data_IF_987383772186
#
_entry.id   IF_987383772186
#
_cell.length_a   1.000
_cell.length_b   1.000
_cell.length_c   1.000
_cell.angle_alpha   90.00
_cell.angle_beta   90.00
_cell.angle_gamma   90.00
#
_symmetry.space_group_name_H-M   'P 1'
#
loop_
_entity.id
_entity.type
_entity.pdbx_description
1 polymer ?
#
# COMPACT_ATOMS: atom_id res chain seq x y z
N UNK A 1 19.13 -22.66 52.42
CA UNK A 1 18.14 -21.69 52.02
C UNK A 1 19.04 -19.98 51.37
N UNK A 2 18.51 -20.35 50.47
CA UNK A 2 17.25 -20.54 49.38
C UNK A 2 17.35 -19.64 47.69
N UNK A 3 17.20 -21.11 46.46
CA UNK A 3 17.58 -20.71 45.33
C UNK A 3 16.61 -19.52 44.60
N UNK A 4 16.68 -18.65 45.06
CA UNK A 4 15.89 -17.02 44.37
C UNK A 4 15.80 -17.40 42.61
N UNK A 5 14.58 -18.49 42.06
CA UNK A 5 14.69 -18.50 40.73
C UNK A 5 13.94 -17.26 40.59
N UNK A 6 14.66 -16.46 39.49
CA UNK A 6 13.67 -15.32 38.69
C UNK A 6 13.69 -15.90 37.49
N UNK A 7 12.74 -16.10 37.48
CA UNK A 7 11.33 -17.00 36.20
C UNK A 7 11.06 -15.52 35.33
N UNK A 8 12.30 -15.07 34.45
CA UNK A 8 11.61 -14.45 33.49
C UNK A 8 11.09 -14.40 32.69
N UNK A 9 9.36 -14.37 32.97
CA UNK A 9 8.17 -14.85 31.63
C UNK A 9 8.50 -14.02 30.53
N UNK A 10 9.03 -14.69 29.59
CA UNK A 10 9.11 -13.84 28.04
C UNK A 10 8.00 -14.09 28.00
N UNK A 11 7.28 -12.76 28.08
CA UNK A 11 6.04 -13.23 26.61
C UNK A 11 5.81 -12.50 24.95
N UNK A 12 6.47 -14.02 24.71
CA UNK A 12 5.99 -14.26 23.11
C UNK A 12 5.12 -13.48 22.72
N UNK A 13 4.70 -12.36 22.59
CA UNK A 13 3.63 -11.55 21.95
C UNK A 13 3.82 -12.13 20.42
N UNK A 14 2.54 -13.32 20.21
CA UNK A 14 2.25 -13.54 19.01
C UNK A 14 1.34 -12.51 18.09
N UNK A 15 2.71 -11.65 17.00
CA UNK A 15 1.78 -10.79 16.57
C UNK A 15 1.16 -11.48 15.72
N UNK A 16 -0.31 -10.99 15.15
CA UNK A 16 -1.53 -12.00 14.10
C UNK A 16 -0.71 -11.38 12.68
N UNK A 17 -0.97 -12.52 11.50
CA UNK A 17 -0.69 -11.98 10.26
C UNK A 17 -1.37 -10.74 9.65
N UNK A 18 -2.66 -10.99 10.35
CA UNK A 18 -3.74 -9.17 10.10
C UNK A 18 -2.10 -7.82 10.31
N UNK A 19 -1.82 -7.83 11.75
CA UNK A 19 -1.02 -6.87 12.04
C UNK A 19 0.61 -7.17 11.39
N UNK A 20 1.10 -7.93 11.08
CA UNK A 20 1.92 -8.07 10.05
C UNK A 20 1.60 -7.25 8.93
N UNK A 21 0.68 -8.08 7.93
CA UNK A 21 0.28 -7.29 6.92
C UNK A 21 -0.49 -5.81 6.74
N UNK A 22 -0.76 -5.17 8.37
CA UNK A 22 -0.82 -3.65 8.31
C UNK A 22 0.44 -2.80 9.07
N UNK A 23 1.31 -3.46 9.36
CA UNK A 23 3.21 -3.29 9.66
C UNK A 23 3.66 -3.16 8.11
N UNK A 24 3.49 -3.66 7.14
CA UNK A 24 3.73 -3.36 5.70
C UNK A 24 3.17 -2.33 4.76
N UNK A 25 1.70 -1.98 5.41
CA UNK A 25 1.36 -1.25 4.45
C UNK A 25 1.26 -0.09 5.45
N UNK A 26 1.57 0.19 6.56
CA UNK A 26 1.93 0.81 7.46
C UNK A 26 3.22 1.77 6.92
N UNK A 27 4.21 1.05 6.96
CA UNK A 27 5.92 1.04 6.21
C UNK A 27 5.69 1.54 4.75
N UNK A 28 4.62 1.28 4.23
CA UNK A 28 4.67 1.55 2.45
C UNK A 28 4.18 2.76 2.64
N UNK A 29 3.39 3.39 3.18
CA UNK A 29 3.04 5.58 3.47
C UNK A 29 4.01 5.82 3.71
N UNK A 30 4.55 5.19 5.11
CA UNK A 30 6.15 5.93 5.76
C UNK A 30 7.16 6.55 5.23
N UNK A 31 7.41 4.88 4.22
CA UNK A 31 8.83 5.35 3.60
C UNK A 31 8.70 5.93 2.19
N UNK A 32 7.04 6.10 1.70
CA UNK A 32 6.79 7.38 0.43
C UNK A 32 7.05 8.49 1.21
N UNK A 33 6.17 8.72 1.83
CA UNK A 33 6.10 10.24 2.67
C UNK A 33 7.96 10.45 3.12
N UNK A 34 8.80 9.81 3.31
CA UNK A 34 10.22 10.37 3.62
C UNK A 34 11.24 9.83 2.32
N UNK A 35 10.59 9.97 1.08
CA UNK A 35 11.19 9.41 -0.16
C UNK A 35 12.66 8.30 -0.02
N UNK A 36 12.55 7.41 0.97
CA UNK A 36 12.38 6.07 1.43
C UNK A 36 12.89 5.30 0.05
N UNK A 37 12.86 5.11 -1.14
CA UNK A 37 12.83 4.21 -1.93
C UNK A 37 13.55 2.60 -1.87
N UNK A 38 14.67 2.49 -0.95
CA UNK A 38 15.19 1.54 -1.16
C UNK A 38 14.63 0.62 -0.08
N UNK A 39 14.16 1.51 1.24
CA UNK A 39 13.00 0.40 1.87
C UNK A 39 11.62 0.23 1.57
N UNK A 40 10.90 0.97 0.39
CA UNK A 40 9.61 1.10 -0.53
C UNK A 40 9.44 0.12 -1.05
N UNK A 41 10.48 -0.58 -2.31
CA UNK A 41 10.68 -1.46 -2.76
C UNK A 41 11.02 -2.60 -2.12
N UNK A 42 11.42 -2.71 -0.95
CA UNK A 42 11.71 -3.94 -0.32
C UNK A 42 10.12 -4.34 0.15
N UNK A 43 9.55 -3.74 0.35
CA UNK A 43 7.86 -3.86 0.86
C UNK A 43 6.94 -4.61 -0.54
N UNK A 44 8.15 -4.76 -1.50
CA UNK A 44 7.21 -5.20 -3.23
C UNK A 44 7.95 -6.59 -3.58
N UNK A 45 6.80 -7.99 -3.43
CA UNK A 45 7.21 -8.73 -4.70
C UNK A 45 7.74 -8.69 -5.51
N UNK A 46 8.81 -9.48 -6.15
CA UNK A 46 9.62 -9.65 -7.19
C UNK A 46 8.45 -9.12 -8.54
N UNK A 47 7.35 -9.68 -8.38
CA UNK A 47 6.52 -10.33 -9.48
C UNK A 47 5.32 -9.02 -9.16
N UNK A 48 5.36 -8.07 -8.66
CA UNK A 48 4.63 -7.22 -7.79
C UNK A 48 4.10 -6.37 -9.47
N UNK A 49 2.45 -5.96 -9.60
CA UNK A 49 1.75 -5.01 -10.52
C UNK A 49 0.97 -3.86 -9.10
N UNK A 50 1.69 -2.83 -10.35
CA UNK A 50 1.37 -1.70 -9.19
C UNK A 50 0.05 -0.61 -10.79
N UNK A 51 -0.88 -0.85 -9.99
CA UNK A 51 -2.02 0.15 -10.64
C UNK A 51 -2.04 1.89 -9.88
N UNK A 52 -1.71 2.87 -10.95
CA UNK A 52 -1.43 4.20 -10.62
C UNK A 52 -3.21 4.70 -10.67
N UNK A 53 -3.34 5.70 -10.87
CA UNK A 53 -4.51 6.83 -10.50
C UNK A 53 -4.76 7.01 -12.12
N UNK A 54 -3.92 6.22 -13.39
CA UNK A 54 -4.29 6.93 -14.40
C UNK A 54 -4.38 5.62 -15.39
N UNK A 55 -5.19 5.77 -16.07
CA UNK A 55 -5.09 4.14 -16.66
C UNK A 55 -4.90 3.34 -17.75
N UNK A 56 -3.21 4.32 -17.68
CA UNK A 56 -2.26 3.83 -18.85
C UNK A 56 -1.65 3.41 -17.67
N UNK A 57 -1.12 3.54 -16.18
CA UNK A 57 -0.67 3.35 -15.30
C UNK A 57 -0.48 1.80 -14.55
N UNK A 58 -0.37 0.99 -15.67
CA UNK A 58 -0.05 0.02 -15.08
C UNK A 58 1.16 -0.41 -15.15
N UNK A 59 1.93 -0.99 -14.27
CA UNK A 59 3.37 -0.80 -13.94
C UNK A 59 3.57 -2.38 -13.25
N UNK A 60 4.76 -2.98 -13.69
CA UNK A 60 5.53 -4.02 -13.34
C UNK A 60 5.96 -3.11 -12.27
N UNK A 61 7.15 -4.22 -11.46
CA UNK A 61 7.99 -3.17 -9.91
C UNK A 61 9.27 -2.76 -10.98
N UNK A 62 9.61 -3.13 -11.93
CA UNK A 62 10.96 -2.19 -12.60
C UNK A 62 10.90 -1.21 -12.97
N UNK A 63 9.55 -0.83 -13.65
CA UNK A 63 8.61 0.30 -14.39
C UNK A 63 8.52 1.18 -12.53
N UNK A 64 7.63 1.19 -12.37
CA UNK A 64 7.36 1.46 -10.86
C UNK A 64 8.32 2.11 -10.01
N UNK A 65 9.41 1.40 -10.10
CA UNK A 65 10.42 1.85 -9.07
C UNK A 65 11.34 3.19 -10.14
N UNK A 66 11.93 2.88 -11.53
CA UNK A 66 11.88 4.29 -12.12
C UNK A 66 10.87 5.56 -11.70
N UNK A 67 9.63 5.09 -11.97
CA UNK A 67 8.97 6.23 -12.05
C UNK A 67 9.17 6.80 -10.12
N UNK A 68 8.78 5.98 -9.54
CA UNK A 68 9.16 6.22 -8.02
C UNK A 68 10.69 7.56 -7.55
N UNK A 69 11.46 6.31 -8.18
CA UNK A 69 12.90 7.05 -7.80
C UNK A 69 12.93 8.30 -7.94
N UNK A 70 12.84 8.65 -9.35
CA UNK A 70 12.81 10.03 -10.06
C UNK A 70 11.59 10.90 -9.22
N UNK A 71 10.33 10.32 -8.84
CA UNK A 71 9.60 11.50 -8.12
C UNK A 71 10.43 11.65 -6.30
N UNK A 72 11.03 10.48 -5.96
CA UNK A 72 11.62 10.66 -4.54
C UNK A 72 12.86 11.41 -4.54
N UNK A 73 13.36 12.24 -5.54
CA UNK A 73 14.81 12.63 -5.80
C UNK A 73 15.28 13.65 -5.04
N UNK A 74 13.51 14.87 -4.93
CA UNK A 74 13.70 16.10 -4.63
C UNK A 74 13.31 15.64 -2.86
N UNK A 75 13.87 14.31 -2.15
CA UNK A 75 13.53 14.11 -0.90
C UNK A 75 12.19 14.22 -0.12
N UNK A 76 10.98 14.47 -1.16
CA UNK A 76 9.56 14.60 -1.03
C UNK A 76 8.55 13.46 -1.60
N UNK A 77 7.91 12.71 -1.60
CA UNK A 77 7.27 11.79 -2.02
C UNK A 77 5.82 11.46 -1.47
N UNK A 78 5.04 11.06 -1.49
CA UNK A 78 3.37 10.79 -1.44
C UNK A 78 3.47 10.78 -0.08
N UNK A 79 2.54 11.96 0.45
CA UNK A 79 1.96 11.53 2.00
C UNK A 79 0.74 11.33 1.85
N UNK A 80 0.79 9.93 2.37
CA UNK A 80 -1.16 9.55 2.84
C UNK A 80 -1.32 8.92 4.11
N UNK A 81 -2.39 9.45 4.69
CA UNK A 81 -2.48 9.12 6.45
C UNK A 81 -3.94 8.24 6.23
N UNK A 82 -3.25 6.83 6.86
CA UNK A 82 -4.61 5.79 6.90
C UNK A 82 -6.14 6.05 7.69
N UNK A 83 -7.04 6.62 7.16
CA UNK A 83 -8.18 7.01 7.49
C UNK A 83 -9.15 5.95 8.60
N UNK A 84 -8.43 4.25 7.50
CA UNK A 84 -9.37 2.84 8.07
C UNK A 84 -8.82 1.85 6.98
N UNK A 85 -9.16 0.87 7.29
CA UNK A 85 -7.94 0.00 6.89
C UNK A 85 -9.05 -1.66 7.49
N UNK A 86 -9.23 -2.49 6.17
CA UNK A 86 -9.74 -3.88 6.39
C UNK A 86 -8.63 -4.62 5.92
N UNK A 87 -8.63 -5.86 6.68
CA UNK A 87 -7.51 -6.94 6.10
C UNK A 87 -8.19 -8.03 6.24
N UNK A 88 -8.31 -8.68 5.04
CA UNK A 88 -8.78 -9.78 4.86
C UNK A 88 -7.40 -11.34 4.79
N UNK A 89 -7.79 -12.73 5.51
CA UNK A 89 -6.86 -13.66 5.39
C UNK A 89 -7.28 -14.76 4.35
N UNK A 90 -6.63 -15.52 3.65
CA UNK A 90 -6.78 -17.02 3.03
C UNK A 90 -7.01 -17.96 4.29
N UNK A 91 -7.43 -18.60 3.89
CA UNK A 91 -7.79 -20.03 4.72
C UNK A 91 -6.62 -20.46 4.98
N UNK A 92 -5.31 -20.84 4.63
CA UNK A 92 -4.12 -20.92 4.66
C UNK A 92 -3.02 -20.29 5.09
N UNK A 93 -3.54 -18.62 5.06
CA UNK A 93 -2.94 -17.44 5.52
C UNK A 93 -1.40 -17.33 4.54
N UNK A 94 -1.48 -17.36 3.60
CA UNK A 94 -0.98 -17.26 2.69
C UNK A 94 -1.05 -16.27 1.64
N UNK A 95 -2.20 -15.72 1.35
CA UNK A 95 -2.46 -14.15 0.97
C UNK A 95 -3.57 -13.46 1.96
N UNK A 96 -3.21 -12.55 1.72
CA UNK A 96 -4.24 -11.19 2.17
C UNK A 96 -4.37 -10.39 1.11
N UNK A 97 -5.50 -9.88 1.21
CA UNK A 97 -6.46 -9.00 0.78
C UNK A 97 -6.94 -7.99 1.76
N UNK A 98 -6.81 -6.31 1.41
CA UNK A 98 -6.88 -5.59 1.59
C UNK A 98 -8.12 -4.35 0.94
N UNK A 99 -8.59 -3.10 1.72
CA UNK A 99 -9.20 -2.06 1.45
C UNK A 99 -8.42 -1.27 2.60
N UNK A 100 -7.98 0.34 1.84
CA UNK A 100 -7.99 1.13 2.79
C UNK A 100 -8.65 2.50 2.11
N UNK A 101 -8.86 3.15 3.07
CA UNK A 101 -9.44 4.65 2.68
C UNK A 101 -7.70 5.90 3.56
N UNK A 102 -7.40 7.03 2.23
CA UNK A 102 -6.22 7.39 2.82
C UNK A 102 -6.28 9.11 2.71
N UNK A 103 -5.98 9.69 3.32
CA UNK A 103 -6.34 10.77 3.48
C UNK A 103 -4.98 11.80 2.78
N UNK A 104 -5.18 12.28 2.13
CA UNK A 104 -4.33 13.23 0.88
C UNK A 104 -4.51 14.97 1.32
N UNK A 105 -3.57 15.59 1.82
CA UNK A 105 -4.03 17.02 1.87
C UNK A 105 -4.27 17.86 0.52
N UNK A 106 -3.92 17.42 -0.21
CA UNK A 106 -4.47 18.13 -1.56
C UNK A 106 -5.43 17.56 -2.32
N UNK A 107 -5.52 16.10 -2.58
CA UNK A 107 -6.45 15.47 -3.12
C UNK A 107 -7.61 15.17 -2.34
N UNK A 108 -7.75 15.35 -1.11
CA UNK A 108 -8.31 14.57 -0.18
C UNK A 108 -8.33 13.08 -0.01
N UNK A 109 -9.69 12.15 -0.15
CA UNK A 109 -9.27 10.90 0.11
C UNK A 109 -9.13 10.00 -0.68
N UNK A 110 -8.31 9.32 -0.94
CA UNK A 110 -7.71 8.06 -1.70
C UNK A 110 -8.49 6.50 -1.12
N UNK A 111 -8.54 5.92 -2.41
CA UNK A 111 -8.64 4.25 -2.09
C UNK A 111 -7.62 3.78 -2.10
N UNK A 112 -6.92 2.78 -1.18
CA UNK A 112 -5.82 1.44 -1.77
C UNK A 112 -6.46 0.30 -1.37
N UNK A 113 -6.49 -0.35 -2.27
CA UNK A 113 -6.79 -1.94 -2.40
C UNK A 113 -5.39 -2.51 -3.16
N UNK A 114 -5.87 -4.28 -2.56
CA UNK A 114 -4.47 -4.86 -2.88
C UNK A 114 -4.12 -6.16 -2.23
N UNK A 115 -3.36 -6.63 -2.37
CA UNK A 115 -2.84 -8.04 -2.37
C UNK A 115 -1.95 -8.48 -1.36
N UNK A 116 -1.16 -8.97 -1.07
CA UNK A 116 -0.18 -9.29 -0.25
C UNK A 116 -0.28 -11.16 0.00
N UNK A 117 1.29 -11.33 -0.43
CA UNK A 117 1.67 -12.96 -0.20
C UNK A 117 2.74 -12.63 0.62
N UNK A 118 2.55 -14.10 1.47
CA UNK A 118 3.58 -14.41 2.51
C UNK A 118 4.57 -15.20 2.28
N UNK A 119 5.66 -15.24 1.98
CA UNK A 119 7.16 -15.52 1.64
C UNK A 119 8.36 -15.66 2.43
N UNK A 120 8.53 -16.86 3.05
CA UNK A 120 9.81 -17.10 3.90
C UNK A 120 8.80 -17.12 5.28
N UNK A 121 7.81 -16.42 6.23
CA UNK A 121 7.58 -15.87 7.26
C UNK A 121 7.08 -14.52 6.86
N UNK A 122 7.98 -13.83 5.83
CA UNK A 122 7.29 -12.29 5.85
C UNK A 122 6.15 -12.13 4.62
N UNK A 123 5.34 -10.78 4.44
CA UNK A 123 4.67 -10.29 3.92
C UNK A 123 4.77 -9.21 2.85
N UNK A 124 4.47 -9.63 1.74
CA UNK A 124 4.84 -8.82 0.32
C UNK A 124 4.11 -7.81 -0.39
N UNK A 125 3.86 -7.13 -0.95
CA UNK A 125 2.83 -6.62 -1.60
C UNK A 125 3.19 -7.43 -2.93
N UNK A 126 2.02 -7.79 -3.74
CA UNK A 126 1.77 -8.78 -4.88
C UNK A 126 1.13 -7.64 -5.88
N UNK A 127 0.11 -7.07 -5.56
CA UNK A 127 -0.52 -5.91 -6.05
C UNK A 127 -1.31 -4.74 -5.10
N UNK A 128 -1.11 -3.56 -5.71
CA UNK A 128 -1.65 -2.70 -5.39
C UNK A 128 -2.22 -1.43 -6.56
N UNK A 129 -3.01 -1.32 -6.03
CA UNK A 129 -3.81 -0.13 -6.80
C UNK A 129 -4.56 0.89 -5.98
N UNK A 130 -4.45 2.21 -6.39
CA UNK A 130 -4.66 2.97 -5.73
C UNK A 130 -5.53 4.45 -6.56
N UNK A 131 -6.58 4.60 -6.39
CA UNK A 131 -7.68 5.45 -6.95
C UNK A 131 -8.34 6.34 -6.15
N UNK A 132 -8.54 7.90 -6.93
CA UNK A 132 -9.29 8.94 -6.04
C UNK A 132 -10.98 8.08 -6.24
N UNK A 133 -11.66 8.02 -5.37
CA UNK A 133 -13.29 7.68 -5.36
C UNK A 133 -13.70 8.75 -6.00
N UNK A 134 -14.60 9.02 -6.90
CA UNK A 134 -15.68 10.00 -6.92
C UNK A 134 -17.00 9.39 -6.70
N UNK A 135 -17.36 10.87 -5.97
CA UNK A 135 -18.61 10.54 -5.23
C UNK A 135 -19.89 10.25 -6.43
N UNK A 136 -20.73 9.83 -6.05
CA UNK A 136 -21.38 9.27 -7.06
C UNK A 136 -22.76 10.48 -8.35
N UNK A 137 -22.92 11.68 -7.09
CA UNK A 137 -23.45 13.18 -7.60
C UNK A 137 -22.41 13.73 -8.70
N UNK A 138 -21.07 13.49 -8.68
CA UNK A 138 -19.85 13.93 -9.44
C UNK A 138 -19.23 13.09 -10.49
N UNK A 139 -19.92 11.80 -10.43
CA UNK A 139 -19.75 10.97 -11.31
C UNK A 139 -20.07 11.11 -12.58
N UNK A 140 -21.51 11.69 -13.15
CA UNK A 140 -22.06 12.01 -14.52
C UNK A 140 -20.88 13.25 -15.07
N UNK A 141 -20.68 14.21 -14.81
CA UNK A 141 -20.14 15.21 -14.99
C UNK A 141 -18.24 15.21 -15.43
N UNK A 142 -17.67 14.51 -14.50
CA UNK A 142 -16.56 14.16 -14.46
C UNK A 142 -16.06 13.02 -15.40
N UNK A 143 -16.97 11.75 -15.89
CA UNK A 143 -16.92 10.85 -16.76
C UNK A 143 -17.12 11.49 -17.77
N UNK A 144 -17.81 12.56 -18.33
CA UNK A 144 -18.01 13.36 -19.66
C UNK A 144 -16.65 13.78 -20.05
N UNK A 145 -15.83 14.66 -18.55
CA UNK A 145 -14.58 15.38 -18.66
C UNK A 145 -13.86 14.29 -19.30
N UNK A 146 -13.29 13.33 -18.81
CA UNK A 146 -12.85 12.12 -19.40
C UNK A 146 -12.91 11.71 -20.49
N UNK A 147 -13.98 11.25 -20.95
CA UNK A 147 -14.54 10.99 -22.31
C UNK A 147 -13.69 11.35 -23.27
N UNK A 148 -13.96 13.19 -23.21
CA UNK A 148 -13.84 14.24 -24.20
C UNK A 148 -12.20 13.84 -24.03
N UNK A 149 -11.85 13.96 -23.14
CA UNK A 149 -9.85 14.03 -22.72
C UNK A 149 -9.57 12.83 -23.43
N UNK A 150 -9.94 11.64 -23.12
CA UNK A 150 -9.59 10.50 -24.29
C UNK A 150 -9.75 10.32 -25.47
N UNK A 151 -10.95 11.16 -25.90
CA UNK A 151 -11.37 10.86 -27.46
C UNK A 151 -10.18 12.07 -27.74
N UNK A 152 -9.80 13.38 -27.36
CA UNK A 152 -8.87 14.47 -27.93
C UNK A 152 -7.20 14.24 -27.95
N UNK A 153 -6.84 13.02 -26.96
CA UNK A 153 -5.84 12.38 -26.79
C UNK A 153 -5.50 11.37 -28.01
N UNK A 154 -6.07 10.88 -28.68
CA UNK A 154 -5.73 10.22 -30.11
C UNK A 154 -6.17 10.73 -31.28
#
# INVERSE_FOLDING_TARGET
MLYILNLLILLNLNISDKELVGNVLDKLHYYASIADGENYFKLFDESSIFFGTDAKERWDKSQFEEYALERFKDGTGWTYKTLSRNIYLSKNKKIAWFDEELGNDNYGVFRGTGVLEKNKGSWYIKQYNLLLPIPNELLIDYSKEIINYLENEN
#
